data_IF_519383727554
#
_entry.id   IF_519383727554
#
_cell.length_a   1.000
_cell.length_b   1.000
_cell.length_c   1.000
_cell.angle_alpha   90.00
_cell.angle_beta   90.00
_cell.angle_gamma   90.00
#
_symmetry.space_group_name_H-M   'P 1'
#
loop_
_entity.id
_entity.type
_entity.pdbx_description
1 polymer ?
#
# COMPACT_ATOMS: atom_id res chain seq x y z
N UNK A 1 -3.11 14.42 10.37
CA UNK A 1 -4.12 14.00 9.27
C UNK A 1 -3.81 14.69 8.44
N UNK A 2 -3.31 14.19 7.23
CA UNK A 2 -3.19 14.34 6.13
C UNK A 2 -4.59 14.64 5.30
N UNK A 3 -4.63 15.27 4.57
CA UNK A 3 -6.09 15.77 3.18
C UNK A 3 -6.08 15.15 2.57
N UNK A 4 -5.48 14.02 2.39
CA UNK A 4 -5.72 12.86 1.18
C UNK A 4 -6.16 11.48 1.75
N UNK A 5 -6.57 11.29 3.17
CA UNK A 5 -6.85 10.16 3.84
C UNK A 5 -8.13 10.83 4.69
N UNK A 6 -8.64 12.32 4.67
CA UNK A 6 -9.20 12.75 5.74
C UNK A 6 -10.44 11.63 5.50
N UNK A 7 -11.82 11.22 6.76
CA UNK A 7 -13.04 10.82 6.34
C UNK A 7 -13.10 9.48 6.11
N UNK A 8 -11.72 8.89 6.20
CA UNK A 8 -11.53 7.15 5.98
C UNK A 8 -12.47 7.05 4.34
N UNK A 9 -11.43 7.58 3.48
CA UNK A 9 -11.70 7.01 1.82
C UNK A 9 -11.18 5.79 2.08
N UNK A 10 -12.02 4.93 0.93
CA UNK A 10 -11.87 3.99 0.42
C UNK A 10 -9.91 4.36 -0.51
N UNK A 11 -9.27 3.41 -0.36
CA UNK A 11 -7.88 3.30 -0.87
C UNK A 11 -7.37 1.74 -1.57
N UNK A 12 -6.63 2.01 -2.36
CA UNK A 12 -6.54 0.51 -2.97
C UNK A 12 -4.69 -0.10 -2.88
N UNK A 13 -4.94 -1.19 -2.57
CA UNK A 13 -3.95 -1.46 -2.29
C UNK A 13 -3.22 -2.67 -2.77
N UNK A 14 -2.07 -3.47 -2.70
CA UNK A 14 -1.42 -4.54 -3.63
C UNK A 14 -1.74 -5.71 -2.46
N UNK A 15 -2.30 -6.74 -2.86
CA UNK A 15 -2.20 -7.47 -2.02
C UNK A 15 -1.92 -8.93 -2.71
N UNK A 16 -1.65 -9.97 -1.53
CA UNK A 16 -0.06 -11.12 -2.27
C UNK A 16 -1.14 -12.23 -1.66
N UNK A 17 -1.17 -13.29 -2.56
CA UNK A 17 -1.94 -14.32 -2.68
C UNK A 17 -3.43 -14.08 -2.17
N UNK A 18 -4.32 -13.83 -3.21
CA UNK A 18 -5.97 -13.72 -3.00
C UNK A 18 -6.54 -14.95 -2.57
N UNK A 19 -7.69 -15.36 -2.16
CA UNK A 19 -7.78 -16.27 -1.48
C UNK A 19 -7.27 -17.52 -0.83
N UNK A 20 -6.02 -17.09 -0.03
CA UNK A 20 -5.11 -17.99 0.33
C UNK A 20 -4.89 -17.57 1.71
N UNK A 21 -3.44 -17.32 1.86
CA UNK A 21 -3.28 -16.82 2.97
C UNK A 21 -2.83 -14.92 2.68
N UNK A 22 -3.87 -14.10 2.61
CA UNK A 22 -3.99 -12.76 2.26
C UNK A 22 -3.07 -12.73 2.81
N UNK A 23 -2.23 -11.23 2.28
CA UNK A 23 -1.26 -10.30 3.18
C UNK A 23 -0.93 -8.88 1.93
N UNK A 24 -0.76 -7.79 2.89
CA UNK A 24 -0.16 -6.40 1.95
C UNK A 24 1.01 -6.60 1.41
N UNK A 25 1.24 -6.00 0.29
CA UNK A 25 2.21 -5.89 -0.45
C UNK A 25 3.12 -4.43 0.25
N UNK A 26 4.10 -4.77 1.60
CA UNK A 26 5.24 -4.54 1.79
C UNK A 26 5.98 -3.98 0.88
N UNK A 27 6.55 -3.26 1.04
CA UNK A 27 7.71 -2.46 0.35
C UNK A 27 9.20 -2.37 1.29
N UNK A 28 10.05 -1.72 1.48
CA UNK A 28 11.24 -1.42 2.46
C UNK A 28 12.11 -0.15 1.27
N UNK A 29 11.82 0.91 2.10
CA UNK A 29 12.42 2.18 1.89
C UNK A 29 14.28 1.89 2.26
N UNK A 30 14.76 2.42 0.69
CA UNK A 30 15.90 2.05 1.00
C UNK A 30 17.02 3.18 1.90
N UNK A 31 16.11 3.97 2.39
CA UNK A 31 16.86 5.67 2.94
C UNK A 31 16.47 5.32 4.32
N UNK A 32 16.11 4.58 5.20
CA UNK A 32 15.51 4.30 6.73
C UNK A 32 16.00 3.08 6.94
N UNK A 33 15.89 2.02 5.99
CA UNK A 33 15.26 0.68 7.01
C UNK A 33 13.30 0.83 7.40
N UNK A 34 12.60 1.84 6.78
CA UNK A 34 11.24 1.57 6.79
C UNK A 34 10.72 0.75 6.06
N UNK A 35 9.86 -0.25 6.82
CA UNK A 35 9.07 -1.25 6.57
C UNK A 35 7.56 -0.12 5.88
N UNK A 36 6.84 0.16 4.64
CA UNK A 36 5.56 0.60 4.13
C UNK A 36 5.10 -0.37 3.14
N UNK A 37 3.58 0.28 3.43
CA UNK A 37 2.89 -0.56 2.68
C UNK A 37 2.52 0.68 1.17
N UNK A 38 2.56 0.10 0.07
CA UNK A 38 1.79 1.25 -1.07
C UNK A 38 0.64 1.67 -1.01
N UNK A 39 0.13 2.51 -0.84
CA UNK A 39 -1.84 2.85 -0.99
C UNK A 39 -2.00 3.82 -1.76
N UNK A 40 -2.60 3.56 -2.38
CA UNK A 40 -3.29 4.59 -3.89
C UNK A 40 -4.81 4.95 -3.72
N UNK A 41 -4.64 6.24 -4.31
CA UNK A 41 -6.04 6.79 -4.33
C UNK A 41 -7.18 6.24 -5.05
N UNK A 42 -6.57 6.12 -6.26
CA UNK A 42 -7.09 5.36 -7.21
C UNK A 42 -6.44 4.04 -7.99
N UNK A 43 -6.98 3.37 -8.21
CA UNK A 43 -7.13 2.25 -8.99
C UNK A 43 -6.38 2.01 -9.88
N UNK A 44 -6.50 2.77 -10.55
CA UNK A 44 -5.11 2.67 -11.93
C UNK A 44 -3.51 2.72 -11.91
N UNK A 45 -3.54 3.75 -10.76
CA UNK A 45 -2.47 4.30 -10.34
C UNK A 45 -1.66 2.64 -9.83
N UNK A 46 -2.55 2.13 -9.02
CA UNK A 46 -2.38 0.67 -8.26
C UNK A 46 -2.24 -0.11 -9.17
N UNK A 47 -2.23 -0.26 -10.50
CA UNK A 47 -1.79 -1.32 -11.31
C UNK A 47 -0.81 -0.69 -12.03
N UNK A 48 -0.86 0.87 -12.70
CA UNK A 48 0.59 0.77 -13.35
C UNK A 48 1.68 0.95 -12.42
N UNK A 49 1.84 1.14 -11.11
CA UNK A 49 2.88 0.66 -10.36
C UNK A 49 2.87 -0.76 -10.05
N UNK A 50 2.21 -1.45 -10.58
CA UNK A 50 2.36 -2.86 -10.45
C UNK A 50 4.21 -3.55 -10.41
N UNK A 51 4.27 -2.63 -12.03
CA UNK A 51 5.51 -3.98 -12.53
C UNK A 51 6.80 -2.66 -11.76
N UNK A 52 6.50 -1.70 -10.72
CA UNK A 52 7.32 -0.95 -10.23
C UNK A 52 8.19 -1.90 -8.99
N UNK A 53 7.04 -2.59 -8.31
CA UNK A 53 7.42 -2.61 -6.89
C UNK A 53 7.74 -4.07 -6.74
N UNK A 54 8.33 -4.34 -5.67
CA UNK A 54 9.69 -5.19 -5.26
C UNK A 54 8.73 -6.46 -5.31
N UNK A 55 8.44 -7.50 -6.08
CA UNK A 55 7.05 -7.86 -6.00
C UNK A 55 8.03 -9.64 -6.26
N UNK A 56 7.29 -10.94 -5.90
CA UNK A 56 8.13 -12.14 -6.64
C UNK A 56 7.31 -12.93 -7.29
N UNK A 57 7.95 -13.23 -8.72
CA UNK A 57 7.38 -13.72 -9.53
C UNK A 57 6.39 -15.00 -9.49
N UNK A 58 6.84 -16.05 -8.43
CA UNK A 58 6.12 -17.10 -7.89
C UNK A 58 4.68 -16.35 -7.37
N UNK A 59 4.37 -15.41 -7.29
CA UNK A 59 3.33 -14.75 -6.59
C UNK A 59 2.40 -14.31 -6.77
N UNK A 60 1.01 -14.65 -6.37
CA UNK A 60 -0.38 -13.74 -7.14
C UNK A 60 -0.33 -12.55 -6.36
N UNK A 61 -0.61 -11.47 -7.13
CA UNK A 61 -0.85 -10.16 -6.67
C UNK A 61 -2.07 -9.58 -7.36
N UNK A 62 -3.02 -8.92 -6.46
CA UNK A 62 -3.94 -8.57 -6.88
C UNK A 62 -4.65 -7.30 -6.05
N UNK A 63 -4.43 -6.13 -6.66
CA UNK A 63 -5.26 -4.23 -6.71
C UNK A 63 -7.04 -4.63 -5.98
N UNK A 64 -6.58 -4.30 -4.10
CA UNK A 64 -7.67 -4.25 -3.92
C UNK A 64 -8.12 -2.98 -3.14
N UNK A 65 -9.88 -2.66 -3.00
CA UNK A 65 -10.04 -1.46 -2.43
C UNK A 65 -10.33 -2.36 -0.71
N UNK A 66 -9.77 -0.99 0.18
CA UNK A 66 -9.98 -1.38 1.78
C UNK A 66 -9.87 0.62 2.05
N UNK A 67 -10.54 0.41 3.35
CA UNK A 67 -11.00 1.31 3.91
C UNK A 67 -9.69 1.72 4.68
N UNK A 68 -9.35 3.16 4.87
CA UNK A 68 -8.23 3.47 4.98
C UNK A 68 -7.53 2.88 6.59
N UNK A 69 -8.74 3.46 7.57
CA UNK A 69 -9.08 3.30 8.53
C UNK A 69 -8.35 1.52 9.12
N UNK A 70 -8.62 0.35 8.37
CA UNK A 70 -8.33 -1.01 8.30
C UNK A 70 -7.18 -1.32 8.09
N UNK A 71 -6.77 -0.42 6.81
CA UNK A 71 -5.06 -0.34 6.75
C UNK A 71 -4.58 -0.16 7.35
N UNK A 72 -4.66 1.02 7.75
CA UNK A 72 -4.02 1.92 9.15
C UNK A 72 -3.93 0.71 10.50
N UNK A 73 -4.64 0.48 10.41
CA UNK A 73 -5.01 -0.33 11.79
C UNK A 73 -3.87 -1.70 11.67
N UNK A 74 -4.02 -2.09 10.53
CA UNK A 74 -3.19 -3.73 10.17
C UNK A 74 -1.52 -3.14 10.21
N UNK A 75 -1.15 -1.89 9.38
CA UNK A 75 -0.04 -1.64 9.72
C UNK A 75 0.64 -0.93 11.19
N UNK A 76 -0.30 -0.48 11.56
CA UNK A 76 -0.10 0.08 13.16
C UNK A 76 0.28 -1.44 13.89
N UNK A 77 -0.45 -2.42 13.67
CA UNK A 77 0.20 -3.80 14.15
C UNK A 77 1.38 -4.39 14.21
N UNK A 78 1.45 -4.26 12.83
CA UNK A 78 2.96 -5.11 12.25
C UNK A 78 3.77 -3.91 12.21
N UNK A 79 3.75 -2.77 12.28
CA UNK A 79 4.92 -1.40 12.92
C UNK A 79 5.52 -0.63 11.46
N UNK A 80 3.99 -1.08 9.86
CA UNK A 80 4.41 -0.62 8.53
C UNK A 80 3.78 1.45 8.89
N UNK A 81 4.58 2.00 7.85
CA UNK A 81 4.07 3.08 7.57
C UNK A 81 2.86 3.44 6.30
N UNK A 82 2.31 4.13 6.12
CA UNK A 82 1.44 3.74 4.77
C UNK A 82 1.90 4.85 3.95
N UNK A 83 2.50 5.14 2.41
CA UNK A 83 2.59 5.86 1.87
C UNK A 83 2.02 5.87 0.45
N UNK A 84 1.08 6.95 0.34
CA UNK A 84 0.40 7.34 -0.68
C UNK A 84 1.46 7.15 -1.88
N UNK A 85 1.20 6.47 -3.18
CA UNK A 85 2.17 6.63 -4.16
C UNK A 85 0.84 7.31 -5.58
N UNK A 86 1.88 7.42 -6.24
CA UNK A 86 1.20 7.66 -7.79
C UNK A 86 1.37 6.79 -8.54
N UNK A 87 1.01 6.66 -9.49
CA UNK A 87 1.14 4.85 -11.07
C UNK A 87 2.53 5.20 -11.48
N UNK A 88 3.24 6.04 -11.05
CA UNK A 88 4.79 6.32 -10.99
C UNK A 88 5.59 5.53 -10.65
N UNK A 89 4.97 5.54 -8.85
CA UNK A 89 5.67 4.73 -8.39
C UNK A 89 6.32 5.87 -7.27
N UNK A 90 6.27 7.44 -7.35
CA UNK A 90 6.84 8.66 -6.45
C UNK A 90 5.44 8.41 -5.57
N UNK A 91 6.38 8.82 -4.72
CA UNK A 91 5.92 9.22 -2.95
C UNK A 91 4.96 10.30 -3.05
N UNK A 92 3.59 10.77 -2.95
CA UNK A 92 2.98 11.77 -2.72
C UNK A 92 3.10 11.87 -1.24
N UNK A 93 2.61 10.96 -0.54
CA UNK A 93 2.71 11.48 1.03
C UNK A 93 3.15 10.20 1.93
N UNK A 94 3.91 10.52 3.16
CA UNK A 94 4.31 9.33 3.87
C UNK A 94 3.14 10.06 5.66
N UNK A 95 2.82 8.59 5.69
CA UNK A 95 2.15 8.61 7.06
C UNK A 95 2.31 7.85 7.69
N UNK A 96 2.40 8.42 8.80
CA UNK A 96 2.18 7.17 10.19
C UNK A 96 1.18 6.92 10.72
N UNK A 97 0.93 5.50 10.20
CA UNK A 97 -0.90 5.59 10.82
C UNK A 97 -0.80 5.34 12.58
#
# INVERSE_FOLDING_TARGET
>A
MSKLIQGNPWVWVVVLNPGGNEQFLGQQYKEGDISFIPTFLEKEEALECLDQLTRDEEKKYEVQAIQYEELARDAVEHGFMLFILNGAGEVLEKIKP
#
